data_IF_435572684776
#
_entry.id   IF_435572684776
#
_cell.length_a   1.000
_cell.length_b   1.000
_cell.length_c   1.000
_cell.angle_alpha   90.00
_cell.angle_beta   90.00
_cell.angle_gamma   90.00
#
_symmetry.space_group_name_H-M   'P 1'
#
loop_
_entity.id
_entity.type
_entity.pdbx_description
1 polymer ?
#
# COMPACT_ATOMS: atom_id res chain seq x y z
N UNK A 1 -14.44 -3.30 -19.45
CA UNK A 1 -15.60 -4.74 -19.86
C UNK A 1 -15.85 -4.89 -20.74
N UNK A 2 -16.46 -3.63 -21.61
CA UNK A 2 -16.59 -3.77 -23.21
C UNK A 2 -15.86 -3.92 -24.24
N UNK A 3 -14.35 -3.47 -24.09
CA UNK A 3 -13.13 -4.22 -24.72
C UNK A 3 -13.05 -5.58 -24.46
N UNK A 4 -13.53 -6.23 -23.07
CA UNK A 4 -12.84 -7.24 -23.09
C UNK A 4 -12.82 -8.77 -24.24
N UNK A 5 -13.75 -8.20 -25.45
CA UNK A 5 -13.70 -9.51 -26.16
C UNK A 5 -12.96 -9.05 -27.36
N UNK A 6 -12.17 -7.43 -27.12
CA UNK A 6 -11.60 -7.00 -28.53
C UNK A 6 -9.94 -6.66 -28.01
N UNK A 7 -9.62 -6.52 -26.83
CA UNK A 7 -8.19 -6.20 -26.58
C UNK A 7 -7.55 -7.68 -24.97
N UNK A 8 -6.84 -8.08 -25.88
CA UNK A 8 -6.05 -8.48 -24.99
C UNK A 8 -5.83 -7.98 -23.94
N UNK A 9 -5.26 -7.45 -23.76
CA UNK A 9 -4.56 -6.11 -22.51
C UNK A 9 -5.88 -6.33 -21.55
N UNK A 10 -6.72 -5.84 -22.31
CA UNK A 10 -8.16 -5.68 -20.75
C UNK A 10 -8.55 -6.79 -20.82
N UNK A 11 -8.53 -8.17 -21.52
CA UNK A 11 -9.23 -9.20 -21.17
C UNK A 11 -8.14 -9.89 -20.11
N UNK A 12 -6.78 -10.17 -20.27
CA UNK A 12 -6.07 -10.62 -18.97
C UNK A 12 -5.70 -9.47 -17.72
N UNK A 13 -5.97 -8.41 -18.17
CA UNK A 13 -6.29 -7.29 -16.63
C UNK A 13 -7.39 -7.48 -15.94
N UNK A 14 -8.93 -7.65 -16.56
CA UNK A 14 -10.18 -8.19 -16.36
C UNK A 14 -9.82 -9.89 -15.62
N UNK A 15 -9.49 -10.60 -16.11
CA UNK A 15 -9.45 -12.05 -15.92
C UNK A 15 -8.28 -12.10 -14.39
N UNK A 16 -7.19 -11.37 -14.25
CA UNK A 16 -6.62 -11.39 -13.04
C UNK A 16 -7.32 -10.76 -11.84
N UNK A 17 -8.07 -9.20 -11.89
CA UNK A 17 -8.56 -8.62 -11.11
C UNK A 17 -9.71 -9.82 -10.57
N UNK A 18 -10.69 -10.76 -11.38
CA UNK A 18 -11.44 -11.27 -11.45
C UNK A 18 -11.04 -12.33 -10.54
N UNK A 19 -10.01 -12.99 -10.69
CA UNK A 19 -9.64 -14.32 -9.78
C UNK A 19 -8.52 -14.31 -8.53
N UNK A 20 -7.99 -12.76 -8.79
CA UNK A 20 -7.14 -12.52 -7.33
C UNK A 20 -8.58 -11.42 -6.42
N UNK A 21 -9.77 -10.95 -6.68
CA UNK A 21 -10.48 -10.46 -5.94
C UNK A 21 -11.37 -11.21 -5.91
N UNK A 22 -11.46 -12.39 -6.02
CA UNK A 22 -12.42 -13.13 -6.32
C UNK A 22 -13.67 -12.54 -6.35
N UNK A 23 -14.12 -11.85 -7.48
CA UNK A 23 -15.72 -10.80 -7.94
C UNK A 23 -15.61 -11.09 -9.29
N UNK A 24 -16.67 -10.39 -9.70
CA UNK A 24 -17.00 -10.91 -10.87
C UNK A 24 -17.76 -9.42 -11.25
N UNK A 25 -17.45 -9.37 -12.91
CA UNK A 25 -18.35 -7.89 -14.10
C UNK A 25 -17.87 -6.34 -12.52
N UNK A 26 -18.85 -5.67 -12.68
CA UNK A 26 -18.30 -4.20 -12.46
C UNK A 26 -19.25 -4.42 -10.58
N UNK A 27 -20.36 -3.95 -10.88
CA UNK A 27 -21.18 -4.41 -9.80
C UNK A 27 -21.57 -6.21 -9.34
N UNK A 28 -22.12 -6.84 -10.76
CA UNK A 28 -22.25 -8.13 -10.28
C UNK A 28 -21.51 -8.64 -11.40
N UNK A 29 -21.98 -10.47 -11.12
CA UNK A 29 -22.06 -10.97 -12.47
C UNK A 29 -22.85 -10.76 -13.19
N UNK A 30 -23.83 -10.46 -13.24
CA UNK A 30 -24.75 -10.47 -14.71
C UNK A 30 -24.61 -8.64 -15.29
N UNK A 31 -23.38 -8.15 -14.89
CA UNK A 31 -22.92 -7.52 -15.64
C UNK A 31 -22.73 -7.34 -17.53
N UNK A 32 -22.13 -9.06 -17.16
CA UNK A 32 -21.88 -9.97 -18.40
C UNK A 32 -22.57 -10.48 -19.49
N UNK A 33 -24.16 -10.32 -18.80
CA UNK A 33 -25.41 -11.08 -19.72
C UNK A 33 -25.82 -9.88 -20.65
N UNK A 34 -25.45 -8.30 -20.25
CA UNK A 34 -25.38 -7.26 -21.46
C UNK A 34 -24.64 -7.19 -22.49
N UNK A 35 -23.42 -7.83 -22.16
CA UNK A 35 -22.01 -7.39 -22.96
C UNK A 35 -21.76 -8.37 -24.28
N UNK A 36 -21.82 -8.55 -25.44
CA UNK A 36 -21.43 -8.93 -26.10
C UNK A 36 -19.93 -9.84 -26.20
N UNK A 37 -19.60 -10.58 -25.23
CA UNK A 37 -18.13 -10.71 -24.69
C UNK A 37 -17.57 -12.23 -25.52
N UNK A 38 -18.23 -13.29 -25.99
CA UNK A 38 -17.88 -14.08 -26.34
C UNK A 38 -17.79 -13.78 -28.28
N UNK A 39 -16.42 -13.56 -28.82
CA UNK A 39 -16.67 -13.65 -30.54
C UNK A 39 -17.30 -15.26 -30.70
N UNK A 40 -18.33 -15.15 -31.74
CA UNK A 40 -18.82 -16.07 -32.62
C UNK A 40 -17.83 -16.66 -33.70
N UNK A 41 -17.55 -17.63 -33.54
CA UNK A 41 -16.95 -18.27 -34.16
C UNK A 41 -16.44 -18.47 -35.62
N UNK A 42 -17.18 -17.06 -36.12
CA UNK A 42 -17.42 -16.96 -37.48
C UNK A 42 -16.65 -15.57 -37.97
N UNK A 43 -16.16 -15.53 -36.62
CA UNK A 43 -15.80 -13.99 -36.70
C UNK A 43 -16.44 -12.34 -37.09
N UNK A 44 -17.65 -12.91 -36.69
CA UNK A 44 -18.99 -11.78 -36.98
C UNK A 44 -19.05 -11.00 -35.80
N UNK A 45 -19.19 -9.29 -36.22
CA UNK A 45 -20.09 -8.80 -34.73
C UNK A 45 -21.22 -9.51 -34.32
N UNK A 46 -22.05 -9.87 -33.54
CA UNK A 46 -23.18 -10.04 -32.60
C UNK A 46 -23.76 -8.63 -32.34
N UNK A 47 -24.38 -8.58 -33.46
CA UNK A 47 -25.30 -7.26 -33.20
C UNK A 47 -26.03 -7.38 -32.20
N UNK A 48 -25.73 -6.93 -30.87
CA UNK A 48 -26.70 -6.55 -29.79
C UNK A 48 -26.92 -5.31 -29.56
N UNK A 49 -28.13 -4.32 -29.43
CA UNK A 49 -28.20 -3.37 -29.00
C UNK A 49 -27.76 -3.01 -27.49
N UNK A 50 -27.80 -1.94 -27.05
CA UNK A 50 -27.18 -1.39 -25.79
C UNK A 50 -27.90 -1.58 -25.10
N UNK A 51 -28.05 -2.68 -24.13
CA UNK A 51 -28.90 -2.70 -22.62
C UNK A 51 -29.45 -4.49 -23.02
N UNK A 52 -29.37 -5.02 -24.08
CA UNK A 52 -30.32 -6.09 -24.53
C UNK A 52 -29.05 -7.35 -23.89
N UNK A 53 -30.27 -8.13 -23.44
CA UNK A 53 -30.08 -9.73 -22.26
C UNK A 53 -29.35 -10.09 -23.70
N UNK A 54 -28.19 -10.61 -23.57
CA UNK A 54 -27.12 -11.26 -24.90
C UNK A 54 -26.96 -13.29 -24.22
N UNK A 55 -26.60 -13.56 -23.34
CA UNK A 55 -26.54 -14.51 -22.77
C UNK A 55 -26.39 -14.29 -21.37
N UNK A 56 -26.95 -15.35 -20.33
CA UNK A 56 -26.46 -16.25 -19.29
C UNK A 56 -25.23 -16.66 -18.78
N UNK A 57 -23.91 -16.52 -19.77
CA UNK A 57 -22.89 -16.48 -19.85
C UNK A 57 -21.44 -15.77 -19.08
N UNK A 58 -20.79 -16.31 -18.28
CA UNK A 58 -19.58 -15.41 -17.59
C UNK A 58 -18.43 -15.91 -18.20
N UNK A 59 -17.06 -14.86 -17.73
CA UNK A 59 -15.86 -15.47 -18.22
C UNK A 59 -16.25 -16.49 -17.14
N UNK A 60 -14.89 -17.90 -17.94
CA UNK A 60 -14.17 -18.76 -16.92
C UNK A 60 -13.17 -18.12 -15.35
N UNK A 61 -12.85 -16.48 -14.95
CA UNK A 61 -12.50 -15.98 -14.23
C UNK A 61 -13.47 -15.42 -13.20
N UNK A 62 -14.64 -15.58 -12.97
CA UNK A 62 -15.53 -15.51 -12.41
C UNK A 62 -15.84 -16.47 -11.24
N UNK A 63 -15.48 -17.91 -11.77
CA UNK A 63 -15.38 -19.04 -10.59
C UNK A 63 -14.58 -18.46 -9.51
N UNK A 64 -15.68 -19.14 -8.23
CA UNK A 64 -15.03 -18.93 -7.11
C UNK A 64 -14.56 -20.00 -6.49
N UNK A 65 -13.15 -20.13 -5.56
CA UNK A 65 -12.15 -20.88 -5.31
C UNK A 65 -13.24 -21.81 -4.16
N UNK A 66 -14.38 -21.12 -3.79
CA UNK A 66 -15.00 -21.74 -2.57
C UNK A 66 -16.06 -22.90 -2.96
N UNK A 67 -15.61 -23.43 -4.57
CA UNK A 67 -16.76 -24.31 -4.94
C UNK A 67 -16.23 -25.89 -5.36
N UNK A 68 -16.24 -26.80 -4.36
CA UNK A 68 -15.87 -28.00 -4.36
C UNK A 68 -16.58 -28.59 -5.80
N UNK A 69 -17.25 -28.10 -6.79
CA UNK A 69 -17.16 -28.33 -7.74
C UNK A 69 -17.52 -28.15 -8.85
N UNK A 70 -17.26 -28.69 -9.84
CA UNK A 70 -16.92 -28.00 -11.66
C UNK A 70 -17.70 -26.83 -11.29
N UNK A 71 -16.67 -25.48 -11.85
CA UNK A 71 -17.37 -24.20 -12.06
C UNK A 71 -17.86 -24.00 -12.99
N UNK A 72 -19.59 -23.94 -13.40
CA UNK A 72 -20.19 -23.67 -14.34
C UNK A 72 -20.33 -22.25 -14.19
N UNK A 73 -20.17 -21.71 -15.72
CA UNK A 73 -19.55 -20.72 -16.26
C UNK A 73 -20.62 -19.87 -17.63
N UNK A 74 -21.04 -20.95 -17.69
CA UNK A 74 -22.02 -20.96 -19.04
C UNK A 74 -23.68 -21.31 -18.30
N UNK A 75 -24.37 -20.95 -19.11
CA UNK A 75 -26.05 -21.07 -18.49
C UNK A 75 -26.14 -21.07 -17.51
N UNK A 76 -25.16 -20.02 -16.21
CA UNK A 76 -25.51 -20.33 -14.90
C UNK A 76 -26.82 -19.92 -14.13
N UNK A 77 -27.70 -19.71 -15.29
CA UNK A 77 -28.67 -19.19 -14.33
C UNK A 77 -29.88 -20.95 -14.95
N UNK A 78 -29.19 -21.93 -15.35
CA UNK A 78 -30.09 -22.93 -15.62
C UNK A 78 -29.50 -23.80 -14.38
N UNK A 79 -30.46 -25.10 -14.31
CA UNK A 79 -29.97 -26.30 -13.67
C UNK A 79 -29.66 -27.37 -14.39
N UNK A 80 -27.98 -27.85 -13.67
CA UNK A 80 -28.16 -29.41 -14.68
C UNK A 80 -27.75 -30.27 -13.72
N UNK A 81 -28.49 -31.19 -13.99
CA UNK A 81 -28.50 -32.63 -13.35
C UNK A 81 -27.52 -33.40 -13.01
N UNK A 82 -26.39 -33.68 -14.38
CA UNK A 82 -25.08 -34.34 -14.19
C UNK A 82 -24.40 -34.06 -13.39
N UNK A 83 -24.34 -32.27 -13.55
CA UNK A 83 -23.57 -31.87 -12.59
C UNK A 83 -24.06 -31.54 -10.80
N UNK A 84 -25.09 -31.82 -10.80
CA UNK A 84 -25.83 -31.47 -9.49
C UNK A 84 -25.87 -30.41 -8.99
N UNK A 85 -25.85 -29.67 -10.24
CA UNK A 85 -25.99 -27.75 -10.30
C UNK A 85 -27.69 -27.01 -9.78
N UNK A 86 -27.86 -26.29 -9.02
CA UNK A 86 -28.41 -25.41 -8.27
C UNK A 86 -28.23 -24.59 -8.85
N UNK A 87 -28.43 -23.27 -9.00
CA UNK A 87 -28.33 -21.68 -8.98
C UNK A 87 -29.48 -21.61 -7.84
N UNK A 88 -30.12 -22.07 -7.37
CA UNK A 88 -31.24 -21.20 -6.07
C UNK A 88 -29.95 -21.55 -5.28
N UNK A 89 -29.43 -22.68 -4.86
CA UNK A 89 -29.10 -22.92 -3.71
C UNK A 89 -27.19 -22.24 -3.39
N UNK A 90 -26.82 -22.54 -4.68
CA UNK A 90 -25.54 -22.02 -4.39
C UNK A 90 -24.86 -21.88 -6.37
N UNK A 91 -24.56 -20.43 -6.62
CA UNK A 91 -23.79 -20.53 -7.64
C UNK A 91 -22.28 -20.82 -7.82
N UNK A 92 -21.39 -21.63 -8.67
CA UNK A 92 -19.91 -21.68 -8.65
C UNK A 92 -19.10 -20.63 -8.93
N UNK A 93 -20.09 -19.56 -8.76
CA UNK A 93 -19.01 -17.97 -9.20
C UNK A 93 -19.05 -17.22 -8.53
N UNK A 94 -18.39 -16.05 -8.24
CA UNK A 94 -18.00 -15.46 -7.49
C UNK A 94 -19.22 -13.85 -7.76
N UNK A 95 -20.30 -13.62 -6.48
CA UNK A 95 -21.12 -13.25 -6.96
C UNK A 95 -21.01 -11.57 -6.49
N UNK A 96 -19.92 -11.18 -5.85
CA UNK A 96 -19.43 -9.68 -5.66
C UNK A 96 -19.04 -9.09 -6.63
N UNK A 97 -19.73 -7.78 -7.38
CA UNK A 97 -18.93 -7.25 -7.83
C UNK A 97 -17.75 -7.03 -7.50
N UNK A 98 -16.47 -6.67 -9.27
CA UNK A 98 -14.97 -5.74 -8.65
C UNK A 98 -14.96 -4.57 -7.93
N UNK A 99 -16.06 -3.75 -8.24
CA UNK A 99 -15.81 -2.28 -7.75
C UNK A 99 -15.62 -2.18 -6.39
N UNK A 100 -16.68 -2.95 -5.84
CA UNK A 100 -16.83 -2.96 -3.59
C UNK A 100 -15.36 -3.77 -3.78
N UNK A 101 -14.58 -4.84 -4.08
CA UNK A 101 -14.03 -5.54 -3.88
C UNK A 101 -12.81 -5.09 -3.83
N UNK A 102 -12.25 -3.62 -4.86
CA UNK A 102 -11.37 -3.17 -4.95
C UNK A 102 -11.48 -2.14 -3.36
N UNK A 103 -12.50 -1.45 -3.60
CA UNK A 103 -13.12 -0.33 -2.80
C UNK A 103 -12.80 -1.24 -1.44
N UNK A 104 -13.22 -2.05 -0.88
CA UNK A 104 -12.63 -3.16 0.01
C UNK A 104 -11.23 -3.13 0.58
N UNK A 105 -10.99 -3.56 -0.81
CA UNK A 105 -9.10 -4.34 -0.53
C UNK A 105 -8.30 -2.61 -0.49
N UNK A 106 -8.87 -1.96 -0.93
CA UNK A 106 -8.09 -0.88 -0.51
C UNK A 106 -8.06 0.09 0.65
N UNK A 107 -9.57 0.07 1.42
CA UNK A 107 -10.06 0.38 2.61
C UNK A 107 -9.10 -0.36 3.96
N UNK A 108 -8.94 -1.54 3.66
CA UNK A 108 -8.29 -2.74 4.26
C UNK A 108 -6.71 -2.15 4.53
N UNK A 109 -5.92 -2.35 3.05
CA UNK A 109 -5.04 -1.82 3.23
C UNK A 109 -4.93 -0.32 3.77
N UNK A 110 -5.19 0.90 3.29
CA UNK A 110 -5.13 2.47 3.37
C UNK A 110 -5.54 2.21 5.18
N UNK A 111 -6.55 1.66 5.94
CA UNK A 111 -6.18 1.35 7.77
C UNK A 111 -5.42 0.83 8.10
N UNK A 112 -4.67 -0.16 7.47
CA UNK A 112 -3.40 -0.79 8.11
C UNK A 112 -2.06 -0.06 7.82
N UNK A 113 -2.29 0.15 6.60
CA UNK A 113 -1.23 1.22 6.38
C UNK A 113 -1.10 2.91 7.17
N UNK A 114 -2.21 3.04 7.47
CA UNK A 114 -2.59 4.45 8.20
C UNK A 114 -2.26 4.23 9.21
N UNK A 115 -2.33 3.23 10.22
CA UNK A 115 -1.44 2.78 11.72
C UNK A 115 -0.10 3.17 11.55
N UNK A 116 0.62 2.07 10.72
CA UNK A 116 2.00 2.65 10.81
C UNK A 116 2.67 4.27 10.38
N UNK A 117 1.57 4.85 9.29
CA UNK A 117 2.31 5.95 9.03
C UNK A 117 2.13 6.74 10.34
N UNK A 118 0.86 6.72 11.23
CA UNK A 118 0.85 7.61 12.73
C UNK A 118 2.26 6.93 13.54
N UNK A 119 2.32 5.81 13.67
CA UNK A 119 3.28 5.48 14.62
C UNK A 119 4.70 6.00 13.88
N UNK A 120 5.35 5.91 12.80
CA UNK A 120 6.24 6.53 12.51
C UNK A 120 6.59 7.98 11.99
N UNK A 121 5.17 9.18 12.20
CA UNK A 121 4.98 9.96 12.19
C UNK A 121 5.25 10.42 13.82
N UNK A 122 4.89 10.21 14.69
CA UNK A 122 4.89 9.96 16.07
C UNK A 122 6.76 9.95 16.38
N UNK A 123 7.41 9.06 15.68
CA UNK A 123 8.85 8.40 16.13
C UNK A 123 9.56 9.67 15.61
N UNK A 124 8.74 10.31 14.60
CA UNK A 124 10.06 11.30 13.49
C UNK A 124 9.46 12.60 14.61
N UNK A 125 8.82 13.02 14.94
CA UNK A 125 8.76 14.19 15.79
C UNK A 125 9.64 13.94 16.99
N UNK A 126 8.89 12.67 17.92
CA UNK A 126 10.15 12.91 19.41
C UNK A 126 11.90 13.21 18.89
N UNK A 127 12.09 12.35 17.95
CA UNK A 127 13.49 12.80 16.98
C UNK A 127 13.68 14.30 16.86
N UNK A 128 12.97 14.80 15.95
CA UNK A 128 12.85 16.06 16.06
C UNK A 128 13.48 17.27 17.22
N UNK A 129 12.60 16.71 18.09
CA UNK A 129 11.89 17.37 19.35
C UNK A 129 13.94 17.12 19.77
N UNK A 130 14.18 16.24 20.21
CA UNK A 130 15.11 15.54 21.07
C UNK A 130 16.68 16.41 20.08
N UNK A 131 16.56 16.47 18.75
CA UNK A 131 17.66 16.93 18.16
C UNK A 131 18.12 18.57 17.93
N UNK A 132 17.05 18.79 18.09
CA UNK A 132 16.44 20.88 18.30
C UNK A 132 17.17 21.01 19.99
N UNK A 133 16.79 20.12 20.78
CA UNK A 133 16.81 20.29 22.66
C UNK A 133 18.62 20.38 22.49
N UNK A 134 19.11 19.09 22.05
CA UNK A 134 20.30 18.85 21.76
C UNK A 134 21.14 20.23 20.85
N UNK A 135 21.12 20.31 19.63
CA UNK A 135 21.14 21.89 19.22
C UNK A 135 21.32 23.14 20.34
N UNK A 136 20.52 23.33 20.59
CA UNK A 136 20.52 24.27 21.75
C UNK A 136 21.52 24.10 22.85
N UNK A 137 21.33 22.75 23.35
CA UNK A 137 22.32 22.84 24.63
C UNK A 137 23.81 22.78 24.12
N UNK A 138 24.03 22.63 22.81
CA UNK A 138 25.59 22.52 22.48
C UNK A 138 25.44 24.23 21.74
N UNK A 139 25.05 24.70 21.25
CA UNK A 139 24.89 26.16 21.24
C UNK A 139 25.30 27.26 22.45
N UNK A 140 24.75 26.92 23.63
CA UNK A 140 24.68 27.12 24.81
C UNK A 140 25.97 27.35 25.57
N UNK A 141 26.67 26.34 25.14
CA UNK A 141 28.07 25.80 25.76
C UNK A 141 29.02 26.52 25.18
N UNK A 142 29.07 26.43 23.65
CA UNK A 142 29.75 27.61 22.90
C UNK A 142 30.14 28.70 23.56
N UNK A 143 28.80 29.32 23.42
CA UNK A 143 28.53 30.83 24.06
C UNK A 143 29.37 30.85 25.80
N UNK A 144 28.91 30.06 26.55
CA UNK A 144 29.63 29.87 28.00
C UNK A 144 31.10 30.38 27.96
N UNK A 145 32.12 29.09 26.86
CA UNK A 145 33.48 29.53 27.04
C UNK A 145 33.46 30.17 26.19
N UNK A 146 33.20 30.61 25.18
CA UNK A 146 33.49 31.87 24.27
C UNK A 146 33.15 33.66 25.75
N UNK A 147 32.95 33.31 26.49
CA UNK A 147 32.20 34.27 27.93
C UNK A 147 33.42 34.13 28.57
N UNK A 148 34.38 33.09 28.86
CA UNK A 148 34.96 32.54 29.46
C UNK A 148 36.66 33.12 29.45
N UNK A 149 36.72 32.56 27.49
CA UNK A 149 37.72 33.39 27.14
C UNK A 149 38.21 34.94 26.97
N UNK A 150 36.73 35.26 27.57
CA UNK A 150 36.94 36.96 27.38
C UNK A 150 36.40 37.47 29.24
N UNK A 151 36.52 36.35 29.79
CA UNK A 151 36.50 37.18 31.62
C UNK A 151 38.47 36.94 31.33
N UNK A 152 38.90 38.01 32.48
CA UNK A 152 40.57 38.17 33.11
C UNK A 152 40.94 37.45 33.24
N UNK A 153 40.35 36.52 34.19
CA UNK A 153 40.26 35.52 35.05
C UNK A 153 41.00 34.58 34.41
N UNK A 154 40.95 34.02 33.15
CA UNK A 154 41.92 33.09 32.44
C UNK A 154 42.82 33.45 31.94
N UNK A 155 43.65 35.07 32.00
CA UNK A 155 44.73 35.41 32.02
C UNK A 155 45.57 35.03 33.57
N UNK A 156 44.92 35.41 34.58
CA UNK A 156 45.46 35.78 35.61
C UNK A 156 45.87 33.76 36.01
N UNK A 157 44.70 33.10 35.95
CA UNK A 157 44.88 31.01 36.19
C UNK A 157 46.43 30.87 34.97
N UNK A 158 46.21 31.56 33.65
CA UNK A 158 47.26 30.86 33.13
C UNK A 158 48.51 31.57 33.39
N UNK A 159 48.63 33.11 33.85
CA UNK A 159 49.66 34.11 33.83
C UNK A 159 50.52 32.88 35.79
N UNK A 160 49.35 32.51 36.85
CA UNK A 160 50.14 32.04 38.03
C UNK A 160 50.10 30.64 37.65
N UNK A 161 49.87 29.69 36.47
CA UNK A 161 50.39 28.65 36.23
C UNK A 161 51.77 28.97 35.82
N UNK A 162 52.28 30.00 34.60
CA UNK A 162 53.67 30.07 34.14
C UNK A 162 54.55 30.40 35.09
N UNK A 163 54.08 31.29 36.78
CA UNK A 163 54.86 32.20 37.36
C UNK A 163 55.49 30.56 38.26
N UNK A 164 54.70 29.91 38.50
CA UNK A 164 54.62 28.53 39.12
C UNK A 164 55.94 27.48 38.31
N UNK A 165 55.60 27.52 37.23
CA UNK A 165 56.60 26.36 36.29
C UNK A 165 58.22 27.44 36.03
N UNK A 166 58.55 28.41 36.11
CA UNK A 166 59.39 29.45 36.31
C UNK A 166 60.35 29.46 36.76
N UNK A 167 59.59 28.97 38.30
CA UNK A 167 60.44 28.97 40.07
C UNK A 167 60.81 28.00 39.82
N UNK A 168 60.32 26.77 39.27
CA UNK A 168 60.91 25.00 39.64
C UNK A 168 61.92 25.16 38.81
N UNK A 169 62.09 25.39 37.27
CA UNK A 169 62.97 25.45 36.91
C UNK A 169 64.19 26.56 37.11
N UNK A 170 64.30 27.34 38.00
CA UNK A 170 65.02 28.10 38.66
C UNK A 170 65.46 27.46 39.64
N UNK A 171 65.27 26.56 40.40
CA UNK A 171 65.78 26.33 41.68
C UNK A 171 66.40 24.36 40.93
N UNK A 172 66.43 24.38 40.24
CA UNK A 172 66.59 22.88 39.89
C UNK A 172 67.84 23.07 39.08
N UNK A 173 68.40 24.21 38.46
CA UNK A 173 70.06 24.40 37.55
C UNK A 173 71.12 25.17 38.88
N UNK A 174 70.82 25.32 40.22
CA UNK A 174 71.84 25.84 41.23
C UNK A 174 72.10 24.50 42.20
N UNK A 175 72.70 23.15 41.32
CA UNK A 175 73.43 22.17 42.35
C UNK A 175 74.18 20.98 40.97
#
# INVERSE_FOLDING_TARGET
>A
MKEYSKDLDAKVSIDKLQIQFECCGSHNYRDWFHIPWIRPENGGVIPVEVGDFVSDDVPFSCCSGGSLRPCIHHKILSTHHIYRYDPQRHLSISTRGCSKALEQAGNDNISKQSVLTVITATVQAIIGVCSRILQTSVMSRLEENDLDLGSPKSHEAERSKKSASVEEEKATQTK
#
